data_IF_485208143301
#
_entry.id   IF_485208143301
#
_cell.length_a   1.000
_cell.length_b   1.000
_cell.length_c   1.000
_cell.angle_alpha   90.00
_cell.angle_beta   90.00
_cell.angle_gamma   90.00
#
_symmetry.space_group_name_H-M   'P 1'
#
loop_
_entity.id
_entity.type
_entity.pdbx_description
1 polymer ?
#
# COMPACT_ATOMS: atom_id res chain seq x y z
N UNK A 1 -7.35 30.07 -7.82
CA UNK A 1 -6.54 30.20 -6.86
C UNK A 1 -6.01 28.34 -6.51
N UNK A 2 -4.94 28.71 -5.96
CA UNK A 2 -3.59 27.42 -6.08
C UNK A 2 -4.51 26.79 -4.94
N UNK A 3 -4.68 25.18 -5.25
CA UNK A 3 -5.26 24.48 -4.66
C UNK A 3 -3.68 24.09 -3.59
N UNK A 4 -4.20 24.13 -2.29
CA UNK A 4 -3.65 23.94 -0.87
C UNK A 4 -2.99 22.66 -1.11
N UNK A 5 -1.64 22.46 -1.25
CA UNK A 5 -0.87 21.42 -0.94
C UNK A 5 -1.44 20.06 -0.04
N UNK A 6 -1.60 19.20 -0.23
CA UNK A 6 -2.28 18.03 0.49
C UNK A 6 -1.14 17.26 1.23
N UNK A 7 -1.45 17.42 2.44
CA UNK A 7 0.21 16.61 3.26
C UNK A 7 -0.71 15.20 4.06
N UNK A 8 0.18 14.25 3.62
CA UNK A 8 0.21 12.69 3.92
C UNK A 8 1.32 12.37 4.52
N UNK A 9 1.10 11.38 5.92
CA UNK A 9 2.42 10.93 6.13
C UNK A 9 2.05 9.29 5.60
N UNK A 10 3.23 8.72 5.23
CA UNK A 10 3.04 7.25 4.73
C UNK A 10 4.51 6.18 5.41
N UNK A 11 3.81 5.27 5.00
CA UNK A 11 5.28 4.05 5.51
C UNK A 11 5.38 3.07 4.02
N UNK A 12 6.30 2.55 3.79
CA UNK A 12 6.35 1.63 3.12
C UNK A 12 6.76 -0.39 3.34
N UNK A 13 6.32 -1.19 3.40
CA UNK A 13 6.74 -2.14 3.96
C UNK A 13 7.24 -2.55 2.66
N UNK A 14 8.43 -3.29 2.39
CA UNK A 14 9.15 -4.06 1.29
C UNK A 14 9.39 -5.56 1.63
N UNK A 15 8.99 -5.93 1.09
CA UNK A 15 9.16 -7.52 0.52
C UNK A 15 9.58 -7.53 -0.22
N UNK A 16 11.40 -8.52 0.13
CA UNK A 16 12.32 -8.48 -0.73
C UNK A 16 12.94 -9.90 -0.69
N UNK A 17 13.20 -10.32 -2.04
CA UNK A 17 13.87 -11.58 -1.95
C UNK A 17 15.01 -10.86 -2.89
N UNK A 18 16.53 -11.35 -1.75
CA UNK A 18 17.81 -10.77 -2.68
C UNK A 18 19.04 -11.89 -2.43
N UNK A 19 19.62 -11.76 -3.02
CA UNK A 19 21.31 -12.29 -3.16
C UNK A 19 22.21 -11.37 -2.92
N UNK A 20 23.00 -11.85 -1.36
CA UNK A 20 24.37 -10.80 -0.83
C UNK A 20 25.38 -11.23 -2.03
N UNK A 21 26.17 -10.31 -1.73
CA UNK A 21 27.18 -10.04 -2.51
C UNK A 21 28.19 -10.69 -1.60
N UNK A 22 29.07 -11.94 -2.02
CA UNK A 22 30.16 -12.43 -0.69
C UNK A 22 29.34 -14.07 -0.88
N UNK A 23 29.86 -14.60 -0.63
CA UNK A 23 29.96 -16.27 -0.19
C UNK A 23 30.69 -16.28 1.63
N UNK A 24 29.12 -16.36 2.63
CA UNK A 24 29.54 -16.19 3.69
C UNK A 24 28.45 -17.34 3.90
N UNK A 25 28.69 -18.59 3.37
CA UNK A 25 27.88 -19.81 4.34
C UNK A 25 27.45 -20.01 5.81
N UNK A 26 28.40 -19.54 6.48
CA UNK A 26 28.08 -19.33 8.05
C UNK A 26 26.82 -18.24 8.44
N UNK A 27 26.83 -17.41 7.26
CA UNK A 27 25.69 -16.22 7.82
C UNK A 27 24.10 -16.70 7.65
N UNK A 28 23.46 -16.60 8.93
CA UNK A 28 22.15 -16.72 9.36
C UNK A 28 21.00 -15.39 8.49
N UNK A 29 20.23 -15.20 8.42
CA UNK A 29 18.72 -14.61 7.65
C UNK A 29 19.44 -13.63 8.61
N UNK A 30 19.35 -13.54 9.72
CA UNK A 30 19.72 -12.35 11.09
C UNK A 30 21.16 -12.07 10.94
N UNK A 31 22.11 -12.37 10.77
CA UNK A 31 23.26 -12.28 9.77
C UNK A 31 22.91 -11.07 8.63
N UNK A 32 22.24 -11.26 8.27
CA UNK A 32 22.27 -10.68 7.03
C UNK A 32 21.06 -9.62 7.22
N UNK A 33 20.25 -9.14 7.80
CA UNK A 33 19.60 -7.94 8.56
C UNK A 33 20.23 -7.16 8.90
N UNK A 34 21.25 -7.73 10.10
CA UNK A 34 21.99 -7.05 10.79
C UNK A 34 22.80 -6.05 9.94
N UNK A 35 23.57 -6.69 8.70
CA UNK A 35 24.71 -6.27 7.59
C UNK A 35 23.79 -4.97 6.96
N UNK A 36 22.32 -5.03 6.55
CA UNK A 36 21.97 -4.48 6.11
C UNK A 36 21.05 -2.88 6.79
N UNK A 37 20.87 -3.17 8.12
CA UNK A 37 20.37 -2.32 8.85
C UNK A 37 22.09 -1.72 9.66
N UNK A 38 23.10 -2.36 9.13
CA UNK A 38 24.01 -1.13 9.56
C UNK A 38 25.12 -0.30 8.38
N UNK A 39 24.41 -1.04 7.19
CA UNK A 39 24.77 -0.18 5.96
C UNK A 39 24.24 1.26 5.94
N UNK A 40 22.48 0.74 6.31
CA UNK A 40 22.16 2.32 6.37
C UNK A 40 22.12 3.02 7.78
N UNK A 41 22.90 2.45 8.34
CA UNK A 41 23.40 3.87 9.88
C UNK A 41 25.00 4.09 9.31
N UNK A 42 25.59 3.47 8.53
CA UNK A 42 26.86 3.91 8.22
C UNK A 42 26.26 4.95 7.08
N UNK A 43 25.37 5.35 6.49
CA UNK A 43 24.99 6.26 5.48
C UNK A 43 23.75 7.57 6.62
N UNK A 44 23.98 7.41 7.80
CA UNK A 44 23.25 8.13 8.90
C UNK A 44 21.78 8.42 8.98
N UNK A 45 21.47 6.94 8.60
CA UNK A 45 20.23 6.15 8.34
C UNK A 45 19.73 5.48 9.36
N UNK A 46 18.94 5.59 10.79
CA UNK A 46 18.48 5.25 11.26
C UNK A 46 17.83 3.88 11.06
N UNK A 47 18.36 2.99 11.60
CA UNK A 47 17.91 1.44 10.92
C UNK A 47 18.14 0.15 12.45
N UNK A 48 17.10 -0.46 12.34
CA UNK A 48 17.36 -1.77 13.33
C UNK A 48 16.57 -2.82 12.77
N UNK A 49 16.85 -3.97 13.00
CA UNK A 49 16.78 -5.24 12.82
C UNK A 49 16.11 -5.91 13.72
N UNK A 50 15.83 -7.03 13.83
CA UNK A 50 14.90 -8.29 14.11
C UNK A 50 15.68 -9.23 14.48
N UNK A 51 16.38 -9.64 15.57
CA UNK A 51 17.09 -10.65 16.43
C UNK A 51 16.10 -12.04 16.67
N UNK A 52 15.05 -11.96 16.42
CA UNK A 52 14.23 -13.05 16.82
C UNK A 52 14.01 -13.44 14.96
N UNK A 53 13.84 -15.42 15.35
CA UNK A 53 13.50 -15.64 14.17
C UNK A 53 11.90 -15.97 14.24
N UNK A 54 10.88 -15.48 14.67
CA UNK A 54 9.45 -14.87 14.96
C UNK A 54 8.64 -13.99 14.77
N UNK A 55 8.42 -13.98 13.46
CA UNK A 55 7.69 -12.43 12.58
C UNK A 55 7.08 -11.73 14.18
N UNK A 56 7.41 -10.35 14.79
CA UNK A 56 7.64 -9.63 15.33
C UNK A 56 6.51 -8.70 14.82
N UNK A 57 5.81 -7.34 15.40
CA UNK A 57 5.12 -6.55 15.07
C UNK A 57 5.64 -5.35 15.80
N UNK A 58 6.88 -4.51 15.27
CA UNK A 58 7.42 -3.46 16.40
C UNK A 58 7.14 -2.15 16.05
N UNK A 59 5.93 -1.74 16.21
CA UNK A 59 4.94 -0.55 16.55
C UNK A 59 6.26 0.96 16.88
N UNK A 60 6.71 0.68 17.71
CA UNK A 60 7.92 1.59 18.29
C UNK A 60 9.09 1.63 17.18
N UNK A 61 9.51 1.28 16.54
CA UNK A 61 10.20 1.73 14.85
C UNK A 61 9.79 2.19 14.19
N UNK A 62 8.25 2.67 14.09
CA UNK A 62 7.69 3.14 12.77
C UNK A 62 7.80 4.84 13.22
N UNK A 63 8.57 4.80 14.79
CA UNK A 63 8.32 6.95 15.23
C UNK A 63 9.94 7.48 14.51
N UNK A 64 10.71 6.72 14.18
CA UNK A 64 11.78 7.11 13.06
C UNK A 64 13.21 6.23 12.77
N UNK A 65 12.54 4.94 12.59
CA UNK A 65 13.69 3.95 11.99
C UNK A 65 13.17 3.26 11.03
N UNK A 66 14.09 2.69 10.16
CA UNK A 66 14.04 1.38 9.56
C UNK A 66 13.92 0.35 10.20
N UNK A 67 13.40 -0.48 10.01
CA UNK A 67 12.96 -1.69 10.63
C UNK A 67 13.22 -3.12 9.48
N UNK A 68 14.19 -4.30 9.82
CA UNK A 68 14.49 -5.28 8.79
C UNK A 68 14.02 -6.44 9.66
N UNK A 69 13.05 -7.14 9.15
CA UNK A 69 12.55 -7.95 9.32
C UNK A 69 12.62 -9.06 8.72
N UNK A 70 11.85 -10.31 9.31
CA UNK A 70 11.64 -11.61 8.30
C UNK A 70 10.26 -11.49 8.07
N UNK A 71 10.28 -12.09 6.87
CA UNK A 71 8.60 -11.93 6.08
C UNK A 71 8.17 -13.79 6.24
N UNK A 72 7.04 -13.78 6.94
CA UNK A 72 7.12 -15.59 7.21
C UNK A 72 6.37 -16.45 5.67
N UNK A 73 5.84 -15.88 4.80
CA UNK A 73 5.28 -16.33 3.60
C UNK A 73 6.31 -15.91 2.85
N UNK A 74 7.55 -15.45 2.42
CA UNK A 74 9.00 -15.05 1.88
C UNK A 74 9.66 -16.87 1.98
N UNK A 75 10.12 -17.67 1.04
CA UNK A 75 10.92 -18.47 1.77
C UNK A 75 11.37 -18.59 0.08
N UNK A 76 13.27 -18.63 0.31
CA UNK A 76 14.11 -19.40 -0.75
C UNK A 76 15.13 -20.38 -0.13
N UNK A 77 15.77 -21.06 -0.85
CA UNK A 77 16.92 -21.62 -0.33
C UNK A 77 18.21 -20.79 -0.38
N UNK A 78 19.14 -20.82 0.52
CA UNK A 78 20.12 -20.73 -0.04
C UNK A 78 20.89 -20.60 -1.20
N UNK A 79 21.53 -19.67 -1.83
CA UNK A 79 21.95 -18.22 -1.12
C UNK A 79 21.28 -17.04 -1.24
N UNK A 80 19.33 -17.07 -1.18
CA UNK A 80 19.02 -16.01 -1.01
C UNK A 80 18.73 -15.30 0.13
N UNK A 81 18.28 -14.46 0.49
CA UNK A 81 18.11 -13.90 1.79
C UNK A 81 16.62 -13.46 1.33
N UNK A 82 15.48 -13.86 2.66
CA UNK A 82 14.38 -13.23 2.11
C UNK A 82 14.01 -12.59 3.67
N UNK A 83 13.35 -10.95 2.75
CA UNK A 83 13.47 -10.52 4.16
C UNK A 83 12.21 -9.27 4.46
N UNK A 84 11.58 -8.46 5.37
CA UNK A 84 10.23 -7.48 5.24
C UNK A 84 11.47 -6.30 5.49
N UNK A 85 11.56 -4.93 4.74
CA UNK A 85 11.96 -4.33 5.46
C UNK A 85 10.64 -2.99 5.44
N UNK A 86 10.83 -2.68 6.79
CA UNK A 86 9.49 -1.43 6.41
C UNK A 86 10.60 -0.16 6.93
N UNK A 87 9.60 0.48 6.31
CA UNK A 87 10.53 2.23 6.27
C UNK A 87 9.77 3.06 7.42
N UNK A 88 10.59 4.23 8.80
CA UNK A 88 9.70 4.87 9.39
C UNK A 88 8.77 5.47 8.62
N UNK A 89 7.92 5.94 9.65
CA UNK A 89 6.78 7.44 9.04
C UNK A 89 7.78 8.48 8.48
N UNK A 90 7.08 8.28 6.99
CA UNK A 90 7.54 9.69 6.17
C UNK A 90 6.56 10.45 6.03
N UNK A 91 7.16 11.78 5.75
CA UNK A 91 5.91 12.99 5.28
C UNK A 91 6.27 13.87 4.66
N UNK A 92 4.85 13.64 3.28
CA UNK A 92 5.19 14.35 2.07
C UNK A 92 5.51 15.58 1.97
N UNK A 93 5.99 16.48 3.01
CA UNK A 93 6.07 18.19 3.42
C UNK A 93 7.64 17.85 2.84
N UNK A 94 8.78 17.28 3.94
CA UNK A 94 9.73 16.84 3.62
C UNK A 94 10.25 16.01 2.09
N UNK A 95 11.82 16.05 1.72
CA UNK A 95 12.11 15.43 0.80
C UNK A 95 12.02 13.87 1.15
N UNK A 96 11.37 12.98 0.67
CA UNK A 96 10.80 11.96 0.69
C UNK A 96 11.70 11.09 -0.70
N UNK A 97 12.15 11.40 -1.66
CA UNK A 97 13.36 10.88 -2.38
C UNK A 97 14.36 10.67 -2.36
N UNK A 98 15.38 11.14 -1.65
CA UNK A 98 16.60 10.74 -1.26
C UNK A 98 16.17 9.73 0.06
N UNK A 99 15.30 9.97 0.63
CA UNK A 99 15.29 8.72 2.37
C UNK A 99 15.15 7.33 1.33
N UNK A 100 14.38 7.21 0.59
CA UNK A 100 13.65 6.14 -0.69
C UNK A 100 15.17 5.60 -1.02
N UNK A 101 15.99 6.84 -1.77
CA UNK A 101 17.05 6.70 -2.65
C UNK A 101 18.30 6.11 -1.81
N UNK A 102 18.13 6.30 -0.79
CA UNK A 102 19.54 6.36 0.39
C UNK A 102 19.32 4.80 0.67
N UNK A 103 18.21 4.33 1.33
CA UNK A 103 17.98 2.87 0.96
C UNK A 103 18.11 2.02 0.30
N UNK A 104 17.71 2.28 -0.94
CA UNK A 104 17.83 1.39 -2.49
C UNK A 104 19.41 1.41 -2.58
N UNK A 105 20.18 2.52 -2.31
CA UNK A 105 21.76 2.35 -2.76
C UNK A 105 22.24 1.40 -1.20
N UNK A 106 21.65 1.79 -0.14
CA UNK A 106 22.14 0.46 1.25
C UNK A 106 21.73 -0.84 0.75
N UNK A 107 20.55 -1.26 0.13
CA UNK A 107 20.42 -2.44 -0.57
C UNK A 107 21.68 -2.95 -1.21
N UNK A 108 21.57 -2.08 -2.45
CA UNK A 108 22.56 -2.18 -3.17
C UNK A 108 23.82 -2.20 -3.84
N UNK A 109 24.39 -2.04 -2.22
CA UNK A 109 26.36 -2.23 -1.77
C UNK A 109 26.09 -3.45 -1.83
N UNK A 110 25.27 -4.38 -0.86
CA UNK A 110 25.36 -5.40 -0.26
C UNK A 110 24.70 -6.64 -0.92
N UNK A 111 23.62 -6.05 -1.35
CA UNK A 111 21.99 -7.42 -2.21
C UNK A 111 22.47 -6.74 -3.40
N UNK A 112 21.93 -7.97 -4.23
CA UNK A 112 21.35 -7.97 -6.00
C UNK A 112 20.12 -8.47 -5.18
N UNK A 113 18.96 -6.85 -5.32
CA UNK A 113 17.40 -7.68 -4.96
C UNK A 113 17.00 -7.99 -6.26
N UNK A 114 16.62 -9.58 -6.03
CA UNK A 114 15.78 -10.64 -7.49
C UNK A 114 14.37 -9.74 -7.42
N UNK A 115 13.83 -10.23 -8.90
CA UNK A 115 12.91 -10.33 -9.39
C UNK A 115 12.01 -11.48 -8.90
N UNK A 116 11.02 -11.31 -8.04
CA UNK A 116 10.48 -12.42 -7.61
C UNK A 116 8.69 -12.17 -7.23
N UNK A 117 7.82 -13.09 -8.31
CA UNK A 117 6.32 -12.50 -7.55
C UNK A 117 5.96 -12.61 -6.37
N UNK A 118 6.75 -13.77 -5.13
CA UNK A 118 6.23 -13.52 -3.70
C UNK A 118 6.37 -12.44 -3.50
N UNK A 119 7.20 -11.72 -3.96
CA UNK A 119 7.49 -10.27 -2.81
C UNK A 119 6.17 -9.32 -3.46
N UNK A 120 5.92 -8.66 -2.64
CA UNK A 120 4.65 -7.38 -2.33
C UNK A 120 5.47 -5.91 -2.23
N UNK A 121 5.08 -4.91 -2.05
CA UNK A 121 4.84 -3.54 -1.80
C UNK A 121 3.82 -3.17 -0.82
N UNK A 122 3.80 -2.68 0.18
CA UNK A 122 2.49 -2.13 0.31
C UNK A 122 2.95 -0.37 0.95
N UNK A 123 1.96 0.47 0.57
CA UNK A 123 2.04 1.67 1.50
C UNK A 123 1.41 1.75 2.23
N UNK A 124 1.15 2.36 3.49
CA UNK A 124 0.87 2.94 4.46
C UNK A 124 0.23 4.48 4.34
N UNK A 125 -0.63 4.85 4.64
CA UNK A 125 -0.96 6.14 4.72
C UNK A 125 -1.70 6.74 5.70
N UNK A 126 -1.45 8.00 6.05
CA UNK A 126 -2.29 8.62 7.16
C UNK A 126 -2.71 9.88 6.88
N UNK A 127 -3.40 10.95 7.75
CA UNK A 127 -3.46 12.43 7.07
C UNK A 127 -2.42 12.66 7.99
N UNK A 128 -2.11 13.77 7.86
CA UNK A 128 -1.15 14.86 8.61
C UNK A 128 -2.22 15.73 9.35
N UNK A 129 -2.16 15.10 11.08
CA UNK A 129 -2.94 15.82 11.71
C UNK A 129 -2.73 15.37 12.77
N UNK A 130 -3.47 16.39 13.91
CA UNK A 130 -2.84 16.10 15.24
C UNK A 130 -2.96 14.55 16.05
N UNK A 131 -3.90 13.73 15.56
CA UNK A 131 -3.97 12.54 15.68
C UNK A 131 -3.32 11.35 14.49
N UNK A 132 -2.78 11.79 13.51
CA UNK A 132 -2.59 11.08 12.83
C UNK A 132 -3.65 10.18 11.48
N UNK A 133 -4.63 10.56 12.02
CA UNK A 133 -5.96 9.22 12.02
C UNK A 133 -6.99 10.21 11.09
N UNK A 134 -7.72 9.13 9.53
CA UNK A 134 -8.62 10.03 9.18
C UNK A 134 -10.33 10.27 9.99
N UNK A 135 -10.47 10.46 10.00
CA UNK A 135 -12.02 10.26 10.05
C UNK A 135 -12.94 9.89 9.85
N UNK A 136 -14.25 9.01 10.55
CA UNK A 136 -15.04 8.28 10.09
C UNK A 136 -15.43 8.70 8.68
N UNK A 137 -15.85 9.87 8.38
CA UNK A 137 -16.41 10.85 7.33
C UNK A 137 -15.37 10.09 6.40
N UNK A 138 -14.33 10.68 5.95
CA UNK A 138 -13.36 10.67 5.06
C UNK A 138 -13.00 8.78 4.84
N UNK A 139 -13.21 7.97 5.80
CA UNK A 139 -12.95 6.72 5.58
C UNK A 139 -14.11 6.20 4.80
N UNK A 140 -15.12 6.48 4.95
CA UNK A 140 -16.68 6.33 3.84
C UNK A 140 -15.99 6.45 2.60
N UNK A 141 -15.64 7.45 2.28
CA UNK A 141 -15.87 8.42 0.76
C UNK A 141 -14.28 7.44 0.82
N UNK A 142 -13.31 7.03 1.04
CA UNK A 142 -12.31 6.08 0.82
C UNK A 142 -12.67 4.64 0.19
N UNK A 143 -13.39 3.96 0.82
CA UNK A 143 -14.17 2.85 1.11
C UNK A 143 -14.70 2.82 0.37
N UNK A 144 -15.86 3.65 0.09
CA UNK A 144 -16.57 3.61 -1.82
C UNK A 144 -15.71 3.70 -3.11
N UNK A 145 -15.01 4.64 -2.92
CA UNK A 145 -13.98 5.08 -4.00
C UNK A 145 -13.17 3.50 -4.15
N UNK A 146 -12.71 2.74 -2.97
CA UNK A 146 -11.74 1.69 -2.97
C UNK A 146 -13.11 0.89 -4.12
N UNK A 147 -14.54 0.43 -3.90
CA UNK A 147 -15.19 -0.42 -4.47
C UNK A 147 -15.30 -0.06 -5.69
N UNK A 148 -15.52 1.38 -6.03
CA UNK A 148 -15.92 1.69 -7.27
C UNK A 148 -14.96 1.58 -8.70
N UNK A 149 -13.43 1.68 -8.03
CA UNK A 149 -12.28 2.08 -8.60
C UNK A 149 -12.01 0.61 -9.15
N UNK A 150 -12.30 -0.20 -8.21
CA UNK A 150 -11.81 -1.49 -7.81
C UNK A 150 -11.12 -2.35 -9.29
N UNK A 151 -12.10 -2.10 -10.02
CA UNK A 151 -11.79 -2.57 -12.08
C UNK A 151 -10.38 -2.01 -12.17
N UNK A 152 -10.48 -0.61 -11.94
CA UNK A 152 -9.18 0.28 -12.85
C UNK A 152 -8.08 -0.28 -12.08
N UNK A 153 -8.39 -0.13 -10.81
CA UNK A 153 -6.87 -0.89 -9.97
C UNK A 153 -6.29 -1.82 -10.25
N UNK A 154 -7.62 -2.58 -10.28
CA UNK A 154 -6.91 -4.29 -10.87
C UNK A 154 -6.41 -4.54 -12.83
N UNK A 155 -6.73 -3.43 -12.93
CA UNK A 155 -6.15 -3.48 -14.67
C UNK A 155 -4.82 -3.09 -14.46
N UNK A 156 -4.20 -2.02 -13.54
CA UNK A 156 -3.26 -1.47 -13.53
C UNK A 156 -2.05 -2.66 -12.72
N UNK A 157 -2.87 -3.27 -11.89
CA UNK A 157 -1.78 -4.24 -11.04
C UNK A 157 -1.13 -5.34 -12.17
N UNK A 158 0.28 -5.71 -11.76
CA UNK A 158 0.87 -6.56 -12.68
C UNK A 158 0.33 -7.79 -12.53
N UNK A 159 0.28 -9.21 -13.08
CA UNK A 159 -0.26 -10.13 -13.15
C UNK A 159 -0.39 -11.09 -12.07
N UNK A 160 0.99 -11.12 -11.20
CA UNK A 160 1.08 -11.75 -10.54
C UNK A 160 0.56 -11.40 -9.34
N UNK A 161 0.08 -10.15 -9.22
CA UNK A 161 -0.90 -9.40 -7.73
C UNK A 161 -2.43 -9.81 -8.17
N UNK A 162 -3.03 -9.75 -9.35
CA UNK A 162 -4.42 -10.03 -9.80
C UNK A 162 -5.19 -10.67 -8.69
N UNK A 163 -4.46 -12.20 -8.96
CA UNK A 163 -4.77 -13.38 -7.86
C UNK A 163 -4.30 -13.88 -6.90
N UNK A 164 -3.60 -12.75 -6.06
CA UNK A 164 -2.91 -13.25 -5.43
C UNK A 164 -3.49 -13.17 -3.57
N UNK A 165 -3.41 -14.31 -3.33
CA UNK A 165 -4.57 -14.45 -2.02
C UNK A 165 -3.73 -13.69 -1.04
N UNK A 166 -2.37 -12.91 -1.12
CA UNK A 166 -2.84 -12.16 0.42
C UNK A 166 -3.14 -10.70 -0.49
N UNK A 167 -3.60 -10.39 -1.43
CA UNK A 167 -4.03 -8.91 -1.97
C UNK A 167 -4.96 -8.98 -2.86
N UNK A 168 -6.17 -9.39 -2.44
CA UNK A 168 -7.58 -10.16 -2.85
C UNK A 168 -8.13 -8.70 -3.29
N UNK A 169 -8.90 -8.54 -4.33
CA UNK A 169 -9.87 -7.67 -4.61
C UNK A 169 -11.22 -7.56 -3.18
N UNK A 170 -11.00 -6.44 -3.20
CA UNK A 170 -12.02 -5.53 -1.57
C UNK A 170 -13.20 -6.87 -2.03
N UNK A 171 -13.94 -6.18 -2.99
CA UNK A 171 -15.44 -7.00 -3.24
C UNK A 171 -15.00 -8.91 -3.10
N UNK A 172 -13.99 -9.21 -2.82
CA UNK A 172 -13.70 -10.49 -3.22
C UNK A 172 -13.57 -10.82 -1.82
N UNK A 173 -13.29 -10.40 -1.02
CA UNK A 173 -12.99 -10.90 0.79
C UNK A 173 -13.82 -11.39 1.30
N UNK A 174 -13.48 -12.82 1.34
CA UNK A 174 -14.51 -13.70 1.88
C UNK A 174 -14.94 -13.54 3.40
N UNK A 175 -16.48 -13.30 4.30
CA UNK A 175 -16.96 -13.30 5.80
C UNK A 175 -16.96 -11.46 5.51
N UNK A 176 -16.50 -10.89 4.21
CA UNK A 176 -16.78 -9.35 4.43
C UNK A 176 -18.47 -9.01 4.44
N UNK A 177 -18.87 -7.78 4.38
CA UNK A 177 -20.18 -7.21 4.40
C UNK A 177 -20.18 -6.63 2.62
N UNK A 178 -19.18 -6.45 2.48
CA UNK A 178 -19.22 -6.27 0.94
C UNK A 178 -19.11 -7.29 -0.69
N UNK A 179 -18.95 -8.20 0.06
CA UNK A 179 -18.62 -9.62 -0.88
C UNK A 179 -20.49 -10.14 -0.35
N UNK A 180 -21.17 -9.94 0.44
CA UNK A 180 -22.44 -10.45 0.54
C UNK A 180 -23.00 -9.75 -0.23
N UNK A 181 -22.76 -8.13 -0.20
CA UNK A 181 -23.30 -7.13 -1.39
C UNK A 181 -23.34 -7.63 -2.86
N UNK A 182 -21.67 -7.78 -2.93
CA UNK A 182 -21.36 -7.87 -4.44
C UNK A 182 -20.98 -8.81 -4.59
N UNK A 183 -22.09 -10.47 -4.31
CA UNK A 183 -21.57 -11.75 -4.51
C UNK A 183 -22.18 -12.29 -5.70
N UNK A 184 -23.18 -11.21 -6.37
CA UNK A 184 -23.70 -11.59 -7.89
C UNK A 184 -22.96 -10.56 -8.93
N UNK A 185 -22.00 -9.91 -8.93
CA UNK A 185 -21.56 -9.06 -9.49
C UNK A 185 -21.76 -7.52 -9.22
N UNK A 186 -20.41 -6.57 -9.91
CA UNK A 186 -20.85 -5.29 -9.60
C UNK A 186 -22.49 -4.71 -10.71
N UNK A 187 -22.98 -4.01 -10.37
CA UNK A 187 -24.12 -3.45 -10.96
C UNK A 187 -24.50 -1.78 -9.93
N UNK A 188 -25.00 -0.89 -10.82
CA UNK A 188 -25.71 0.57 -10.06
C UNK A 188 -25.83 0.31 -9.11
N UNK A 189 -27.13 -0.43 -9.09
CA UNK A 189 -27.88 -0.89 -8.11
C UNK A 189 -27.34 -1.95 -6.64
N UNK A 190 -26.52 -2.62 -7.13
CA UNK A 190 -25.63 -3.12 -6.00
C UNK A 190 -24.54 -2.23 -5.54
N UNK A 191 -23.80 -1.55 -6.38
CA UNK A 191 -23.01 -0.18 -5.89
C UNK A 191 -23.80 1.01 -4.92
N UNK A 192 -25.04 1.24 -5.29
CA UNK A 192 -26.16 2.25 -4.19
C UNK A 192 -26.22 1.45 -3.14
N UNK A 193 -26.30 0.13 -3.10
CA UNK A 193 -26.67 -0.40 -1.79
C UNK A 193 -25.41 -0.41 -1.00
N UNK A 194 -23.97 -0.65 -1.91
CA UNK A 194 -23.11 -0.42 -0.90
C UNK A 194 -22.89 0.78 -0.24
N UNK A 195 -22.98 2.01 -1.15
CA UNK A 195 -23.14 3.33 -0.54
C UNK A 195 -24.07 3.26 0.65
N UNK A 196 -25.18 2.46 0.67
CA UNK A 196 -26.07 3.21 2.03
C UNK A 196 -25.63 2.33 2.92
N UNK A 197 -24.77 0.85 2.75
CA UNK A 197 -24.26 0.05 3.91
C UNK A 197 -22.91 0.66 4.54
N UNK A 198 -21.88 1.58 3.61
CA UNK A 198 -21.40 2.38 4.26
C UNK A 198 -21.36 3.80 5.03
N UNK A 199 -22.41 4.36 4.64
CA UNK A 199 -23.23 5.57 4.98
C UNK A 199 -23.72 5.10 6.66
N UNK A 200 -24.36 4.17 6.45
CA UNK A 200 -25.01 3.53 8.21
C UNK A 200 -23.93 3.14 8.85
N UNK A 201 -22.60 2.83 8.47
CA UNK A 201 -21.63 2.35 9.46
C UNK A 201 -21.47 3.24 10.45
N UNK A 202 -21.68 3.61 11.79
CA UNK A 202 -21.78 4.75 12.66
C UNK A 202 -19.86 4.63 12.99
N UNK A 203 -19.39 3.52 13.49
CA UNK A 203 -17.91 2.99 13.82
C UNK A 203 -16.73 2.94 12.79
N UNK A 204 -15.47 2.88 13.15
CA UNK A 204 -14.74 2.31 12.39
C UNK A 204 -14.40 0.92 11.75
N UNK A 205 -14.61 -0.06 13.66
CA UNK A 205 -14.32 -1.48 13.37
C UNK A 205 -16.16 -1.94 12.59
N UNK A 206 -16.55 -1.39 12.42
CA UNK A 206 -18.05 -1.70 11.61
C UNK A 206 -17.66 -1.24 9.68
N UNK A 207 -16.89 -0.29 9.50
CA UNK A 207 -16.60 0.26 8.05
C UNK A 207 -15.48 -0.75 7.75
N UNK A 208 -14.38 -1.12 8.95
CA UNK A 208 -13.82 -2.34 8.12
C UNK A 208 -13.91 -3.64 8.16
N UNK A 209 -15.25 -4.19 9.42
CA UNK A 209 -15.57 -5.72 9.04
C UNK A 209 -16.36 -5.64 7.70
N UNK A 210 -17.31 -4.34 7.79
CA UNK A 210 -18.19 -4.29 6.03
C UNK A 210 -17.02 -4.29 5.02
N UNK A 211 -16.31 -3.90 4.62
CA UNK A 211 -14.38 -3.75 3.68
C UNK A 211 -14.25 -5.21 3.47
N UNK A 212 -14.38 -5.80 4.63
CA UNK A 212 -12.88 -6.91 4.44
C UNK A 212 -13.10 -8.10 6.09
N UNK A 213 -13.32 -9.34 5.58
CA UNK A 213 -13.22 -10.55 6.64
C UNK A 213 -12.32 -10.50 7.38
N UNK A 214 -10.76 -10.36 6.43
CA UNK A 214 -9.39 -10.21 6.86
C UNK A 214 -8.63 -9.76 6.21
N UNK A 215 -7.21 -9.63 6.73
CA UNK A 215 -6.07 -8.53 6.18
C UNK A 215 -5.75 -9.01 4.65
N UNK A 216 -6.28 -9.53 4.14
CA UNK A 216 -5.51 -10.38 3.12
C UNK A 216 -6.17 -10.02 1.84
N UNK A 217 -6.66 -8.31 1.51
CA UNK A 217 -7.39 -7.43 0.26
C UNK A 217 -6.29 -6.55 0.00
N UNK A 218 -6.51 -5.96 -0.79
CA UNK A 218 -6.09 -4.99 -1.80
C UNK A 218 -5.88 -3.62 -0.85
N UNK A 219 -6.88 -3.02 -0.32
CA UNK A 219 -7.27 -2.05 0.26
C UNK A 219 -7.36 -2.77 1.94
N UNK A 220 -6.77 -2.53 2.81
CA UNK A 220 -6.72 -3.26 4.24
C UNK A 220 -6.82 -1.95 4.85
N UNK A 221 -8.02 -1.85 5.54
CA UNK A 221 -8.38 -1.12 6.73
C UNK A 221 -8.60 -1.57 7.88
N UNK A 222 -7.90 -2.73 8.06
CA UNK A 222 -7.48 -3.27 9.77
C UNK A 222 -6.59 -2.23 10.63
N UNK A 223 -5.83 -1.14 9.64
CA UNK A 223 -4.88 -0.28 10.67
C UNK A 223 -6.18 1.12 11.62
N UNK A 224 -7.04 1.02 11.00
CA UNK A 224 -7.65 2.47 11.19
C UNK A 224 -8.52 2.71 12.82
N UNK A 225 -8.36 1.36 13.63
CA UNK A 225 -9.22 1.01 14.62
C UNK A 225 -8.30 0.23 15.52
N UNK A 226 -8.44 0.42 16.93
CA UNK A 226 -7.43 -0.60 17.66
C UNK A 226 -8.42 -1.65 17.75
N UNK A 227 -7.94 -3.33 17.78
CA UNK A 227 -8.13 -4.81 18.42
C UNK A 227 -8.41 -4.74 19.49
N UNK A 228 -9.52 -5.46 20.29
CA UNK A 228 -9.72 -5.87 21.47
C UNK A 228 -8.60 -5.46 22.22
N UNK A 229 -7.09 -6.78 21.50
CA UNK A 229 -6.07 -7.23 22.46
C UNK A 229 -5.14 -5.79 22.52
N UNK A 230 -4.71 -4.88 21.67
CA UNK A 230 -3.85 -3.63 21.28
C UNK A 230 -4.70 -2.21 21.67
N UNK A 231 -4.11 -2.05 22.92
CA UNK A 231 -4.34 -0.09 23.09
C UNK A 231 -4.30 0.85 21.87
N UNK A 232 -3.70 0.54 21.18
CA UNK A 232 -3.07 1.54 19.73
C UNK A 232 -3.08 1.24 18.48
N UNK A 233 -3.71 1.86 17.86
CA UNK A 233 -3.35 1.12 16.26
C UNK A 233 -2.84 2.32 15.88
N UNK A 234 -2.24 2.15 14.46
CA UNK A 234 -1.43 3.21 13.23
C UNK A 234 -2.34 4.23 13.01
N UNK A 235 -3.38 3.81 12.48
CA UNK A 235 -4.05 4.89 11.82
C UNK A 235 -4.21 4.91 10.18
N UNK A 236 -3.53 3.64 9.86
CA UNK A 236 -2.96 4.17 8.36
C UNK A 236 -4.42 3.16 7.68
N UNK A 237 -4.50 3.38 6.12
CA UNK A 237 -5.11 2.76 5.44
C UNK A 237 -3.68 1.97 4.30
N UNK A 238 -3.87 0.62 4.09
CA UNK A 238 -2.64 0.03 3.58
C UNK A 238 -3.34 -0.27 2.48
N UNK A 239 -2.32 -0.07 1.65
CA UNK A 239 -2.88 -0.45 -0.08
C UNK A 239 -1.36 -1.85 -0.46
N UNK A 240 -1.60 -2.64 -0.44
CA UNK A 240 -1.10 -4.07 -0.47
C UNK A 240 -1.45 -4.39 -2.05
N UNK A 241 -1.32 -3.77 -2.98
CA UNK A 241 -1.23 -4.02 -4.70
C UNK A 241 0.22 -3.92 -4.87
N UNK A 242 0.94 -3.26 -4.88
CA UNK A 242 2.71 -2.94 -5.21
C UNK A 242 2.86 -4.33 -5.39
N UNK A 243 3.39 -4.06 -6.76
CA UNK A 243 4.27 -4.73 -7.08
C UNK A 243 5.84 -5.52 -6.38
N UNK A 244 6.28 -5.88 -6.78
CA UNK A 244 8.05 -6.12 -6.07
C UNK A 244 8.83 -4.86 -6.11
N UNK A 245 8.95 -4.42 -5.37
CA UNK A 245 9.98 -2.70 -4.69
C UNK A 245 11.06 -3.47 -5.03
N UNK A 246 11.77 -3.22 -6.51
CA UNK A 246 13.21 -3.17 -6.66
C UNK A 246 14.05 -1.87 -6.48
N UNK A 247 13.45 -0.91 -6.61
CA UNK A 247 14.29 0.07 -6.72
C UNK A 247 13.21 1.73 -6.23
N UNK A 248 13.99 3.00 -6.36
CA UNK A 248 13.72 3.81 -5.99
C UNK A 248 12.37 4.30 -6.84
N UNK A 249 12.54 4.43 -8.03
CA UNK A 249 11.66 4.64 -8.99
C UNK A 249 10.36 4.10 -9.04
N UNK A 250 10.30 2.36 -8.97
CA UNK A 250 9.27 1.94 -8.47
C UNK A 250 8.51 1.98 -7.49
N UNK A 251 9.14 1.86 -6.21
CA UNK A 251 8.42 1.91 -4.76
C UNK A 251 7.88 3.85 -5.04
N UNK A 252 8.53 4.31 -5.00
CA UNK A 252 7.77 6.12 -5.22
C UNK A 252 6.54 6.04 -6.27
N UNK A 253 6.36 5.19 -7.73
CA UNK A 253 5.46 5.36 -8.42
C UNK A 253 4.28 5.14 -7.36
N UNK A 254 4.47 3.73 -6.75
CA UNK A 254 3.57 2.81 -6.20
C UNK A 254 3.40 3.65 -4.74
N UNK A 255 3.83 4.77 -4.79
CA UNK A 255 3.39 5.50 -3.51
C UNK A 255 2.82 6.39 -4.23
N UNK A 256 3.12 7.27 -4.65
CA UNK A 256 2.41 8.47 -6.13
C UNK A 256 0.81 7.93 -6.22
N UNK A 257 1.21 6.79 -6.40
CA UNK A 257 -0.24 6.32 -6.69
C UNK A 257 -1.92 6.14 -5.74
N UNK A 258 -0.77 6.15 -4.36
CA UNK A 258 -1.75 5.58 -3.37
C UNK A 258 -2.12 6.49 -2.64
N UNK A 259 -1.43 7.86 -2.75
CA UNK A 259 -1.09 9.54 -2.17
C UNK A 259 -2.47 9.63 -3.34
N UNK A 260 -2.17 9.50 -4.47
CA UNK A 260 -3.44 10.66 -5.40
C UNK A 260 -4.22 9.84 -5.61
N UNK A 261 -4.77 8.27 -5.79
CA UNK A 261 -5.79 7.52 -5.57
C UNK A 261 -6.82 8.10 -3.82
N UNK A 262 -6.36 7.90 -2.88
CA UNK A 262 -6.79 8.41 -1.43
C UNK A 262 -7.19 10.04 -1.52
N UNK A 263 -6.68 10.81 -2.75
CA UNK A 263 -6.87 12.17 -2.71
C UNK A 263 -7.99 12.53 -3.31
N UNK A 264 -8.16 11.41 -4.73
CA UNK A 264 -8.80 11.48 -5.78
C UNK A 264 -10.26 11.45 -5.06
N UNK A 265 -10.04 9.77 -4.26
CA UNK A 265 -11.54 9.54 -3.50
C UNK A 265 -12.01 10.15 -2.42
N UNK A 266 -11.26 11.74 -1.58
CA UNK A 266 -11.44 12.44 -0.94
C UNK A 266 -12.77 13.38 -1.95
N UNK A 267 -11.59 13.51 -2.77
CA UNK A 267 -12.13 15.10 -3.54
C UNK A 267 -13.89 14.64 -4.15
N UNK A 268 -13.63 13.69 -5.14
CA UNK A 268 -14.65 13.31 -5.91
C UNK A 268 -16.23 13.31 -4.95
N UNK A 269 -15.55 12.37 -3.99
CA UNK A 269 -16.71 12.22 -2.60
C UNK A 269 -17.74 11.08 -3.58
N UNK A 270 -17.61 10.38 -3.94
CA UNK A 270 -18.43 9.11 -5.05
C UNK A 270 -19.33 8.35 -3.93
N UNK A 271 -19.45 8.61 -2.89
CA UNK A 271 -20.22 7.97 -1.72
C UNK A 271 -21.73 9.04 -1.86
N UNK A 272 -21.82 10.54 -2.36
CA UNK A 272 -22.63 11.32 -2.75
C UNK A 272 -22.89 11.58 -4.26
N UNK A 273 -21.75 11.56 -4.65
CA UNK A 273 -21.66 11.65 -6.43
C UNK A 273 -21.93 10.78 -6.76
N UNK A 274 -21.77 9.80 -6.83
CA UNK A 274 -21.44 8.53 -8.08
C UNK A 274 -23.34 8.40 -8.46
N UNK A 275 -23.16 7.88 -9.93
CA UNK A 275 -24.24 7.98 -10.85
C UNK A 275 -23.65 7.03 -11.73
N UNK A 276 -22.64 6.49 -12.15
CA UNK A 276 -23.13 5.81 -13.16
C UNK A 276 -21.43 4.52 -12.38
N UNK A 277 -21.51 3.22 -13.16
CA UNK A 277 -20.97 2.26 -13.37
C UNK A 277 -20.95 1.51 -14.83
N UNK A 278 -19.82 1.21 -15.36
CA UNK A 278 -19.27 0.66 -16.59
C UNK A 278 -18.65 -0.12 -16.56
N UNK A 279 -18.72 -1.38 -16.70
CA UNK A 279 -17.60 -2.44 -16.53
C UNK A 279 -16.58 -2.66 -17.36
N UNK A 280 -15.56 -3.82 -16.96
CA UNK A 280 -14.31 -3.97 -18.04
C UNK A 280 -14.63 -4.28 -19.23
N UNK A 281 -15.75 -5.12 -19.35
CA UNK A 281 -15.89 -5.48 -20.69
C UNK A 281 -16.93 -4.82 -21.59
N UNK A 282 -17.13 -3.50 -21.33
CA UNK A 282 -17.42 -2.36 -21.84
C UNK A 282 -16.80 -1.91 -22.86
N UNK A 283 -16.97 -1.87 -24.57
CA UNK A 283 -16.14 -0.88 -25.26
C UNK A 283 -15.53 0.12 -25.13
N UNK A 284 -16.24 0.95 -24.37
CA UNK A 284 -15.70 2.15 -23.65
C UNK A 284 -14.80 2.23 -23.02
N UNK A 285 -14.20 1.38 -22.32
CA UNK A 285 -13.44 1.07 -20.79
C UNK A 285 -11.84 1.33 -21.28
N UNK A 286 -11.12 1.05 -21.93
CA UNK A 286 -10.15 1.26 -22.20
C UNK A 286 -9.60 2.85 -21.87
N UNK A 287 -10.89 4.20 -22.66
CA UNK A 287 -11.38 5.52 -23.06
C UNK A 287 -11.35 5.63 -21.24
N UNK A 288 -12.42 4.84 -20.51
CA UNK A 288 -12.20 5.09 -18.96
C UNK A 288 -11.12 5.50 -17.99
N UNK A 289 -9.89 4.06 -18.29
CA UNK A 289 -8.90 4.01 -17.91
C UNK A 289 -8.29 4.67 -17.30
N UNK A 290 -8.27 5.03 -19.19
CA UNK A 290 -6.82 6.39 -19.12
C UNK A 290 -7.50 7.63 -18.84
N UNK A 291 -8.76 7.82 -18.63
CA UNK A 291 -9.22 9.24 -18.21
C UNK A 291 -9.19 8.92 -16.45
N UNK A 292 -9.63 7.76 -16.20
CA UNK A 292 -9.37 7.94 -14.52
C UNK A 292 -7.64 7.85 -14.01
N UNK A 293 -6.88 7.22 -15.19
CA UNK A 293 -5.56 7.61 -14.95
C UNK A 293 -4.81 8.74 -14.55
N UNK A 294 -5.31 9.52 -15.31
CA UNK A 294 -4.97 11.12 -16.16
C UNK A 294 -6.01 11.81 -14.39
N UNK A 295 -6.75 11.31 -13.48
CA UNK A 295 -7.36 12.13 -12.45
C UNK A 295 -6.25 11.18 -12.09
N UNK A 296 -6.05 10.16 -11.61
CA UNK A 296 -5.03 10.31 -10.27
C UNK A 296 -3.54 11.00 -10.72
N UNK A 297 -3.37 11.10 -11.35
CA UNK A 297 -2.27 11.89 -11.76
C UNK A 297 -2.36 13.68 -11.60
N UNK A 298 -3.34 14.01 -11.71
CA UNK A 298 -3.76 14.96 -11.32
C UNK A 298 -3.95 15.36 -9.62
N UNK A 299 -5.16 14.13 -8.94
CA UNK A 299 -5.15 14.46 -7.81
C UNK A 299 -3.19 14.21 -6.94
N UNK A 300 -2.19 13.13 -7.46
CA UNK A 300 -1.15 12.94 -7.54
C UNK A 300 -0.36 14.55 -7.18
N UNK A 301 -0.55 15.60 -7.91
CA UNK A 301 0.20 17.07 -7.76
C UNK A 301 0.20 17.71 -6.60
N UNK A 302 -1.21 17.16 -6.20
CA UNK A 302 -1.61 18.30 -4.64
C UNK A 302 -0.53 17.47 -3.59
N UNK A 303 -0.44 16.45 -3.73
CA UNK A 303 1.07 15.90 -2.32
C UNK A 303 2.54 16.28 -3.28
N UNK A 304 2.48 16.96 -4.40
CA UNK A 304 4.17 17.12 -5.22
C UNK A 304 4.77 15.58 -5.51
N UNK A 305 3.62 14.52 -6.09
CA UNK A 305 4.26 12.90 -6.11
C UNK A 305 3.91 12.61 -7.33
N UNK A 306 2.96 13.56 -8.27
CA UNK A 306 2.70 13.54 -9.73
C UNK A 306 3.89 12.56 -10.85
N UNK A 307 5.01 13.03 -10.02
CA UNK A 307 6.32 13.06 -10.80
C UNK A 307 6.91 12.00 -11.19
N UNK A 308 6.52 11.37 -10.56
CA UNK A 308 6.87 9.36 -9.85
C UNK A 308 5.99 8.82 -10.57
N UNK A 309 4.95 9.21 -11.33
CA UNK A 309 3.91 8.50 -11.80
C UNK A 309 4.22 8.67 -13.24
N UNK A 310 4.16 7.54 -13.54
CA UNK A 310 4.22 6.98 -15.15
C UNK A 310 3.05 7.92 -16.42
N UNK A 311 3.61 7.76 -17.61
CA UNK A 311 2.60 8.49 -18.28
C UNK A 311 1.12 7.83 -18.53
N UNK A 312 1.22 6.12 -18.28
CA UNK A 312 0.07 5.22 -18.69
C UNK A 312 0.06 4.75 -17.43
N UNK A 313 -0.93 4.07 -17.40
CA UNK A 313 -1.51 3.18 -16.18
C UNK A 313 -0.99 1.62 -16.59
N UNK A 314 -0.77 1.02 -17.75
CA UNK A 314 -0.08 0.06 -18.11
C UNK A 314 1.36 -0.26 -17.35
N UNK A 315 1.84 1.18 -17.28
CA UNK A 315 3.63 0.70 -17.20
C UNK A 315 3.92 0.61 -15.51
N UNK A 316 2.67 0.79 -14.99
CA UNK A 316 2.44 0.51 -12.96
C UNK A 316 2.35 -1.18 -13.12
N UNK A 317 2.44 -2.15 -14.25
CA UNK A 317 1.97 -3.18 -14.08
C UNK A 317 3.84 -4.24 -14.92
N UNK A 318 5.11 -3.24 -14.75
CA UNK A 318 6.15 -3.54 -14.32
C UNK A 318 6.99 -2.95 -13.54
N UNK A 319 6.59 -1.46 -13.02
CA UNK A 319 7.46 -0.47 -12.34
C UNK A 319 7.39 -0.62 -10.50
#
# INVERSE_FOLDING_TARGET
>A
MPHAVRHYNFGVEIEAVTRPYGNCESFTNVDWYRQLAQKLRNRGIQAVHDDCSKYSKHPEYYGGKWFVTRDGSLKRPRPYVCMEVVSPKLDTMHGVSPIISDFWEAMRVHFKPQEDESCGGHVHVTPVNLKNKFSLRTLKKIAFATVVYEDFVAEMLPAARRDNHYCRLNSQSLDSGLNKTLGWGKSIDALHKVAAEIRSKTRKADLCHYMQGNRYVLWNFQNIYPKRRRRRCTGTIEFRGGNQFLNTKGTLAWVAFVLGFITLAKEEDLLHHFYSYVPPTDPSWPRLAKEWWKRIREAAKQSRMSRHLPETYTEMQTK
#
